data_IF_080879242887
#
_entry.id   IF_080879242887
#
_cell.length_a   1.000
_cell.length_b   1.000
_cell.length_c   1.000
_cell.angle_alpha   90.00
_cell.angle_beta   90.00
_cell.angle_gamma   90.00
#
_symmetry.space_group_name_H-M   'P 1'
#
loop_
_entity.id
_entity.type
_entity.pdbx_description
1 polymer ?
#
# COMPACT_ATOMS: atom_id res chain seq x y z
N UNK A 1 -28.74 -4.59 -14.67
CA UNK A 1 -27.46 -4.60 -13.67
C UNK A 1 -26.23 -4.71 -14.24
N UNK A 2 -26.33 -5.56 -15.05
CA UNK A 2 -24.86 -6.08 -15.64
C UNK A 2 -25.08 -5.23 -17.02
N UNK A 3 -25.41 -4.77 -17.81
CA UNK A 3 -25.60 -4.10 -18.70
C UNK A 3 -25.16 -2.72 -17.79
N UNK A 4 -25.40 -1.92 -17.17
CA UNK A 4 -24.91 -0.92 -16.15
C UNK A 4 -23.48 -0.99 -15.81
N UNK A 5 -23.10 -2.16 -15.30
CA UNK A 5 -21.81 -2.42 -14.91
C UNK A 5 -20.59 -2.38 -15.91
N UNK A 6 -21.27 -2.48 -17.50
CA UNK A 6 -20.43 -2.81 -18.65
C UNK A 6 -20.16 -1.27 -18.90
N UNK A 7 -21.26 -0.64 -18.68
CA UNK A 7 -21.18 1.02 -19.55
C UNK A 7 -20.34 1.57 -18.33
N UNK A 8 -20.31 1.11 -17.25
CA UNK A 8 -19.15 1.90 -16.32
C UNK A 8 -18.13 1.17 -16.45
N UNK A 9 -17.54 0.11 -16.76
CA UNK A 9 -16.46 -0.39 -16.84
C UNK A 9 -15.56 0.38 -18.16
N UNK A 10 -16.40 0.31 -19.42
CA UNK A 10 -16.23 0.46 -20.74
C UNK A 10 -15.75 2.31 -20.67
N UNK A 11 -16.58 3.43 -19.80
CA UNK A 11 -16.62 4.55 -19.35
C UNK A 11 -15.09 4.99 -18.81
N UNK A 12 -14.99 3.88 -17.39
CA UNK A 12 -13.67 4.01 -16.85
C UNK A 12 -11.89 3.99 -17.20
N UNK A 13 -12.52 2.56 -18.18
CA UNK A 13 -11.31 2.23 -19.44
C UNK A 13 -11.23 3.41 -20.21
N UNK A 14 -11.85 4.30 -20.91
CA UNK A 14 -11.53 5.23 -21.88
C UNK A 14 -11.29 6.49 -21.05
N UNK A 15 -11.41 6.63 -20.02
CA UNK A 15 -11.16 7.34 -19.12
C UNK A 15 -9.80 7.11 -18.87
N UNK A 16 -9.29 5.89 -18.26
CA UNK A 16 -8.00 5.49 -18.05
C UNK A 16 -7.00 5.09 -18.99
N UNK A 17 -7.78 4.92 -20.06
CA UNK A 17 -6.67 5.05 -21.60
C UNK A 17 -6.18 6.19 -21.93
N UNK A 18 -7.04 7.56 -21.52
CA UNK A 18 -6.29 8.46 -22.06
C UNK A 18 -5.82 9.36 -20.86
N UNK A 19 -5.85 8.82 -19.94
CA UNK A 19 -5.15 9.40 -18.16
C UNK A 19 -4.29 8.14 -17.85
N UNK A 20 -3.56 7.43 -18.25
CA UNK A 20 -3.03 6.18 -17.62
C UNK A 20 -2.36 6.47 -15.78
N UNK A 21 -2.27 7.68 -15.69
CA UNK A 21 -1.60 8.27 -14.32
C UNK A 21 -1.72 7.39 -13.18
N UNK A 22 -3.45 7.79 -12.84
CA UNK A 22 -4.25 7.10 -11.49
C UNK A 22 -3.58 5.39 -11.33
N UNK A 23 -3.27 4.69 -12.70
CA UNK A 23 -3.36 3.66 -13.25
C UNK A 23 -1.63 2.90 -12.89
N UNK A 24 -0.75 3.64 -13.19
CA UNK A 24 0.49 3.44 -12.61
C UNK A 24 0.82 4.06 -11.31
N UNK A 25 0.28 4.98 -10.32
CA UNK A 25 0.29 5.13 -9.31
C UNK A 25 -0.36 3.91 -7.93
N UNK A 26 -1.34 3.38 -9.09
CA UNK A 26 -2.24 2.64 -8.09
C UNK A 26 -0.95 0.96 -8.16
N UNK A 27 -0.26 0.72 -9.31
CA UNK A 27 0.65 -0.40 -9.85
C UNK A 27 2.21 -0.28 -8.28
N UNK A 28 2.30 1.28 -8.53
CA UNK A 28 3.75 1.54 -7.60
C UNK A 28 3.41 1.74 -6.30
N UNK A 29 2.07 1.97 -5.69
CA UNK A 29 1.71 1.76 -4.88
C UNK A 29 1.69 0.21 -4.18
N UNK A 30 0.77 -0.69 -4.94
CA UNK A 30 1.12 -1.95 -4.60
C UNK A 30 2.46 -2.59 -4.66
N UNK A 31 3.42 -2.16 -5.02
CA UNK A 31 5.11 -2.64 -5.34
C UNK A 31 5.73 -1.78 -4.38
N UNK A 32 5.70 -0.71 -3.95
CA UNK A 32 5.62 -0.11 -2.54
C UNK A 32 5.17 -1.23 -1.39
N UNK A 33 3.62 -1.50 -1.21
CA UNK A 33 3.25 -1.79 -0.15
C UNK A 33 4.31 -3.81 -0.17
N UNK A 34 4.58 -4.27 -0.80
CA UNK A 34 5.18 -5.39 -1.28
C UNK A 34 6.61 -5.39 -0.94
N UNK A 35 7.04 -4.11 -1.34
CA UNK A 35 8.40 -4.35 -0.91
C UNK A 35 8.82 -3.98 0.80
N UNK A 36 7.67 -3.22 1.19
CA UNK A 36 8.19 -2.68 2.71
C UNK A 36 7.67 -4.18 3.06
N UNK A 37 6.44 -4.91 2.77
CA UNK A 37 6.28 -6.19 3.47
C UNK A 37 7.31 -7.02 3.43
N UNK A 38 7.92 -7.48 2.45
CA UNK A 38 9.29 -7.96 3.06
C UNK A 38 10.58 -7.58 3.49
N UNK A 39 10.90 -6.29 3.38
CA UNK A 39 11.43 -5.13 4.31
C UNK A 39 12.00 -5.30 5.68
N UNK A 40 10.49 -4.80 5.89
CA UNK A 40 10.10 -3.94 7.42
C UNK A 40 10.46 -5.25 8.52
N UNK A 41 10.27 -6.46 8.23
CA UNK A 41 10.45 -7.48 9.24
C UNK A 41 11.81 -7.92 9.05
N UNK A 42 12.40 -7.70 8.33
CA UNK A 42 13.95 -7.70 7.90
C UNK A 42 14.75 -6.75 8.81
N UNK A 43 14.52 -5.65 8.65
CA UNK A 43 14.95 -4.26 9.11
C UNK A 43 15.03 -4.88 10.62
N UNK A 44 13.53 -4.62 11.34
CA UNK A 44 13.25 -5.09 12.78
C UNK A 44 14.05 -6.48 13.28
N UNK A 45 13.61 -7.24 12.63
CA UNK A 45 15.06 -8.12 13.12
C UNK A 45 16.56 -7.76 13.11
N UNK A 46 17.13 -7.01 12.08
CA UNK A 46 18.48 -6.61 11.46
C UNK A 46 18.90 -6.12 13.40
N UNK A 47 17.39 -5.10 13.50
CA UNK A 47 17.74 -3.63 14.47
C UNK A 47 17.60 -4.90 15.83
N UNK A 48 17.21 -5.62 15.87
CA UNK A 48 16.89 -6.81 16.87
C UNK A 48 18.17 -7.64 17.67
N UNK A 49 18.69 -8.25 16.51
CA UNK A 49 20.03 -8.95 16.12
C UNK A 49 21.54 -7.82 16.55
N UNK A 50 21.48 -6.75 15.92
CA UNK A 50 22.18 -5.34 16.20
C UNK A 50 22.31 -4.96 17.82
N UNK A 51 21.26 -5.53 18.22
CA UNK A 51 21.20 -5.32 19.79
C UNK A 51 21.84 -6.20 20.57
N UNK A 52 22.69 -7.52 19.89
CA UNK A 52 23.65 -8.34 20.69
C UNK A 52 24.29 -8.03 21.75
N UNK A 53 24.85 -7.04 21.76
CA UNK A 53 25.69 -6.22 22.43
C UNK A 53 25.21 -5.88 24.29
N UNK A 54 23.91 -6.31 24.43
CA UNK A 54 23.31 -6.09 25.84
C UNK A 54 21.93 -6.70 25.52
N UNK A 55 21.79 -7.41 26.72
CA UNK A 55 20.52 -8.07 27.26
C UNK A 55 19.61 -6.95 27.27
N UNK A 56 19.13 -6.64 26.36
CA UNK A 56 17.69 -5.26 25.86
C UNK A 56 16.48 -5.96 26.15
N UNK A 57 15.58 -5.59 26.95
CA UNK A 57 14.05 -5.52 27.05
C UNK A 57 13.15 -6.07 25.47
N UNK A 58 13.98 -5.13 24.50
CA UNK A 58 13.70 -4.95 23.19
C UNK A 58 13.30 -6.42 22.73
N UNK A 59 14.81 -7.17 22.57
CA UNK A 59 15.12 -8.06 22.20
C UNK A 59 13.75 -9.09 22.43
N UNK A 60 13.70 -9.56 24.03
CA UNK A 60 12.78 -10.45 24.57
C UNK A 60 11.57 -10.15 24.02
N UNK A 61 11.07 -8.57 23.71
CA UNK A 61 9.61 -8.71 23.78
C UNK A 61 9.19 -8.71 22.43
N UNK A 62 10.24 -8.39 21.18
CA UNK A 62 9.98 -9.31 20.12
C UNK A 62 9.79 -10.66 19.74
N UNK A 63 10.96 -11.28 20.44
CA UNK A 63 10.88 -12.80 20.83
C UNK A 63 9.38 -13.03 21.02
N UNK A 64 9.05 -12.49 22.26
CA UNK A 64 7.87 -12.71 23.12
C UNK A 64 6.42 -12.41 22.56
N UNK A 65 6.98 -12.02 21.95
CA UNK A 65 5.45 -11.32 20.95
C UNK A 65 5.46 -10.76 19.62
N UNK A 66 6.19 -12.28 18.81
CA UNK A 66 6.34 -12.51 17.59
C UNK A 66 5.24 -12.04 16.54
N UNK A 67 4.08 -13.05 16.75
CA UNK A 67 2.99 -12.53 16.40
C UNK A 67 2.59 -11.04 16.49
N UNK A 68 2.31 -10.61 17.37
CA UNK A 68 1.73 -9.34 17.71
C UNK A 68 2.37 -8.48 16.79
N UNK A 69 3.91 -8.48 16.90
CA UNK A 69 4.74 -7.68 16.25
C UNK A 69 4.52 -7.87 14.78
N UNK A 70 4.73 -9.12 14.19
CA UNK A 70 4.30 -9.63 12.95
C UNK A 70 2.34 -9.11 12.19
N UNK A 71 1.65 -9.18 13.15
CA UNK A 71 0.53 -8.32 12.77
C UNK A 71 0.48 -6.91 13.31
N UNK A 72 1.22 -5.94 13.68
CA UNK A 72 1.55 -4.46 13.87
C UNK A 72 2.36 -4.40 13.01
N UNK A 73 3.01 -4.81 12.04
CA UNK A 73 4.18 -5.09 10.70
C UNK A 73 3.92 -4.21 9.73
N UNK A 74 2.02 -4.71 9.63
CA UNK A 74 1.28 -4.70 7.96
C UNK A 74 0.68 -3.45 8.40
N UNK A 75 0.28 -2.65 9.63
CA UNK A 75 0.09 -1.44 10.00
C UNK A 75 0.19 -0.91 8.75
N UNK A 76 1.65 -0.34 8.93
CA UNK A 76 2.49 0.82 8.12
C UNK A 76 2.22 0.47 6.74
N UNK A 77 2.39 -0.94 6.23
CA UNK A 77 2.10 -0.57 4.67
C UNK A 77 0.95 -0.82 4.14
N UNK A 78 -0.32 -0.91 4.95
CA UNK A 78 -2.06 -0.97 5.02
C UNK A 78 -1.95 0.83 5.28
N UNK A 79 -1.59 1.32 6.12
CA UNK A 79 -1.54 3.14 5.78
C UNK A 79 -1.23 3.35 5.39
N UNK A 80 0.16 3.12 4.33
CA UNK A 80 0.61 3.78 3.12
C UNK A 80 -0.14 3.49 1.68
N UNK A 81 -0.29 2.24 1.24
CA UNK A 81 -1.67 1.90 0.75
C UNK A 81 -2.60 2.38 0.84
N UNK A 82 -3.39 2.84 1.34
CA UNK A 82 -4.92 3.57 1.63
C UNK A 82 -4.45 5.29 1.46
N UNK A 83 -3.42 5.39 1.61
CA UNK A 83 -2.96 7.07 1.40
C UNK A 83 -2.42 7.39 0.04
N UNK A 84 -1.90 6.26 -0.24
CA UNK A 84 -1.76 6.20 -1.97
C UNK A 84 -3.19 6.13 -2.73
N UNK A 85 -4.06 4.98 -2.36
CA UNK A 85 -5.57 4.80 -3.02
C UNK A 85 -6.18 6.25 -2.76
N UNK A 86 -5.89 6.72 -1.87
CA UNK A 86 -6.79 8.53 -1.99
C UNK A 86 -6.37 8.78 -3.15
N UNK A 87 -5.23 9.22 -3.11
CA UNK A 87 -4.52 10.13 -3.87
C UNK A 87 -4.86 9.86 -5.18
N UNK A 88 -4.81 8.39 -5.63
CA UNK A 88 -5.19 8.20 -6.99
C UNK A 88 -6.58 7.96 -7.32
N UNK A 89 -7.33 8.05 -6.23
CA UNK A 89 -8.87 8.16 -6.68
C UNK A 89 -9.04 9.81 -6.61
N UNK A 90 -8.96 10.53 -6.17
CA UNK A 90 -8.39 12.32 -6.40
C UNK A 90 -8.22 12.48 -7.90
N UNK A 91 -7.06 11.90 -8.10
CA UNK A 91 -6.87 12.47 -9.64
C UNK A 91 -7.45 11.56 -10.90
N UNK A 92 -7.77 10.54 -10.24
CA UNK A 92 -8.85 9.86 -11.60
C UNK A 92 -10.10 11.00 -11.30
N UNK A 93 -11.00 10.95 -10.11
CA UNK A 93 -11.61 12.33 -10.32
C UNK A 93 -11.41 13.33 -11.38
N UNK A 94 -10.63 14.18 -10.77
CA UNK A 94 -10.23 15.09 -11.36
C UNK A 94 -9.92 14.97 -13.37
N UNK A 95 -9.59 13.64 -13.47
CA UNK A 95 -9.40 13.30 -14.90
C UNK A 95 -10.74 13.04 -15.23
N UNK A 96 -12.03 12.51 -14.61
CA UNK A 96 -13.33 12.46 -15.17
C UNK A 96 -13.58 13.98 -14.90
N UNK A 97 -13.63 14.70 -14.38
CA UNK A 97 -14.49 15.88 -14.82
C UNK A 97 -13.74 16.56 -15.45
N UNK A 98 -12.50 16.75 -15.98
CA UNK A 98 -11.95 17.28 -17.32
C UNK A 98 -12.43 16.35 -18.82
N UNK A 99 -12.77 14.84 -18.48
CA UNK A 99 -13.12 14.40 -19.82
C UNK A 99 -14.74 15.18 -19.93
N UNK A 100 -15.18 14.82 -19.28
CA UNK A 100 -17.07 15.66 -18.76
C UNK A 100 -16.83 16.91 -19.82
N UNK A 101 -15.82 17.84 -19.25
CA UNK A 101 -15.77 19.22 -19.54
C UNK A 101 -15.38 19.40 -21.31
#
# INVERSE_FOLDING_TARGET
MREKLQEWMEFHSAVMSRFPGPGYLMILSCLIVMGVSWLYPKIIYAIANFQIMGTTPYQNFIIKHSNYVGLGMWIVPIGILVVLMFISWKIHQKNVEKYYK
#
